data_IF_509807877839
#
_entry.id   IF_509807877839
#
_cell.length_a   1.000
_cell.length_b   1.000
_cell.length_c   1.000
_cell.angle_alpha   90.00
_cell.angle_beta   90.00
_cell.angle_gamma   90.00
#
_symmetry.space_group_name_H-M   'P 1'
#
loop_
_entity.id
_entity.type
_entity.pdbx_description
1 polymer ?
#
# COMPACT_ATOMS: atom_id res chain seq x y z
N UNK A 1 -21.41 -1.17 -21.99
CA UNK A 1 -20.32 -1.29 -22.03
C UNK A 1 -19.97 -1.15 -20.66
N UNK A 2 -18.34 -1.56 -20.09
CA UNK A 2 -17.91 -1.72 -18.63
C UNK A 2 -16.14 -1.21 -18.31
N UNK A 3 -15.96 -0.72 -17.56
CA UNK A 3 -14.57 -0.52 -17.25
C UNK A 3 -13.98 -1.01 -15.73
N UNK A 4 -12.89 -1.57 -15.70
CA UNK A 4 -12.10 -1.86 -14.34
C UNK A 4 -11.45 -0.73 -13.72
N UNK A 5 -11.44 -0.48 -12.61
CA UNK A 5 -10.37 0.75 -12.05
C UNK A 5 -10.04 0.02 -10.56
N UNK A 6 -8.53 -0.19 -10.93
CA UNK A 6 -7.50 -1.06 -9.45
C UNK A 6 -6.71 0.37 -9.04
N UNK A 7 -6.49 -0.18 -8.02
CA UNK A 7 -5.17 0.28 -7.43
C UNK A 7 -3.76 -0.23 -7.14
N UNK A 8 -2.84 0.20 -7.60
CA UNK A 8 -1.57 -0.46 -7.77
C UNK A 8 -0.94 -0.39 -6.17
N UNK A 9 -1.08 -1.89 -5.25
CA UNK A 9 -0.83 -2.04 -3.72
C UNK A 9 -1.11 -0.91 -2.48
N UNK A 10 -2.76 -0.30 -2.78
CA UNK A 10 -4.10 0.68 -2.23
C UNK A 10 -3.02 0.85 -1.09
N UNK A 11 -3.06 -0.08 0.30
CA UNK A 11 -2.89 0.54 1.54
C UNK A 11 -1.50 0.82 1.72
N UNK A 12 -0.27 0.41 0.93
CA UNK A 12 0.66 1.02 0.51
C UNK A 12 1.12 2.35 -0.20
N UNK A 13 -0.06 2.55 -0.99
CA UNK A 13 0.08 3.82 -1.93
C UNK A 13 -0.22 4.92 -0.79
N UNK A 14 -1.48 4.62 -0.33
CA UNK A 14 -1.85 5.36 0.42
C UNK A 14 -1.23 6.21 1.83
N UNK A 15 -0.19 5.43 2.72
CA UNK A 15 0.95 5.64 3.65
C UNK A 15 1.82 6.72 2.80
N UNK A 16 2.26 6.32 1.54
CA UNK A 16 3.01 7.57 0.96
C UNK A 16 2.69 8.71 0.55
N UNK A 17 1.34 8.70 0.27
CA UNK A 17 -0.01 9.90 0.07
C UNK A 17 0.22 10.89 1.36
N UNK A 18 -0.25 9.77 2.47
CA UNK A 18 0.23 10.81 3.85
C UNK A 18 1.34 10.98 4.57
N UNK A 19 2.05 10.16 4.16
CA UNK A 19 3.61 10.37 4.56
C UNK A 19 4.92 10.38 3.84
N UNK A 20 5.07 11.62 3.29
CA UNK A 20 5.82 11.82 1.79
C UNK A 20 7.47 11.42 2.19
N UNK A 21 7.74 11.36 3.39
CA UNK A 21 8.95 10.51 3.83
C UNK A 21 8.98 8.92 3.37
N UNK A 22 8.11 8.66 3.35
CA UNK A 22 7.91 6.78 3.01
C UNK A 22 8.01 7.05 1.42
N UNK A 23 7.83 7.88 0.34
CA UNK A 23 8.36 7.60 -0.86
C UNK A 23 9.02 6.49 -1.12
N UNK A 24 10.29 6.72 -1.28
CA UNK A 24 11.12 6.43 -1.61
C UNK A 24 12.15 5.18 -0.69
N UNK A 25 11.02 4.74 0.17
CA UNK A 25 11.08 3.26 1.07
C UNK A 25 10.34 2.42 1.14
N UNK A 26 10.44 1.65 1.40
CA UNK A 26 9.92 -0.47 0.89
C UNK A 26 9.35 0.05 2.15
N UNK A 27 7.74 -0.04 2.03
CA UNK A 27 6.67 -0.26 3.23
C UNK A 27 5.86 -1.96 2.59
N UNK A 28 5.58 -1.92 3.85
CA UNK A 28 4.90 -3.06 4.32
C UNK A 28 3.28 -2.69 5.32
N UNK A 29 2.40 -3.50 4.63
CA UNK A 29 1.15 -2.78 5.65
C UNK A 29 0.65 -4.25 6.31
N UNK A 30 0.67 -3.99 8.03
CA UNK A 30 0.11 -5.10 8.44
C UNK A 30 -1.44 -5.27 8.37
N UNK A 31 -1.86 -6.52 8.59
CA UNK A 31 -3.60 -6.60 9.05
C UNK A 31 -3.20 -6.50 11.09
N UNK A 32 -4.60 -6.44 11.37
CA UNK A 32 -4.62 -5.57 12.74
C UNK A 32 -3.47 -6.41 13.43
N UNK A 33 -2.62 -6.62 14.24
CA UNK A 33 -1.48 -6.77 15.14
C UNK A 33 -1.77 -8.19 14.60
N UNK A 34 -1.67 -8.94 13.96
CA UNK A 34 -1.75 -10.57 13.64
C UNK A 34 -1.00 -10.82 12.84
N UNK A 35 -0.17 -10.08 12.59
CA UNK A 35 1.30 -10.17 11.84
C UNK A 35 1.02 -10.42 10.60
N UNK A 36 -0.34 -10.66 9.65
CA UNK A 36 -0.24 -10.92 8.21
C UNK A 36 0.00 -9.54 7.56
N UNK A 37 0.91 -9.47 6.36
CA UNK A 37 1.14 -8.59 5.73
C UNK A 37 0.07 -8.53 4.43
N UNK A 38 -0.91 -7.44 4.22
CA UNK A 38 -1.67 -7.70 3.76
C UNK A 38 -1.31 -6.65 2.76
N UNK A 39 -0.44 -5.74 2.12
CA UNK A 39 0.18 -5.13 1.04
C UNK A 39 1.44 -4.65 0.95
N UNK A 40 2.15 -4.69 0.40
CA UNK A 40 3.67 -4.14 -0.02
C UNK A 40 3.77 -2.76 -1.39
N UNK A 41 5.10 -2.38 -0.90
CA UNK A 41 5.09 -1.35 -2.05
C UNK A 41 5.66 -2.20 -3.00
N UNK A 42 5.89 -1.65 -4.10
CA UNK A 42 6.11 -2.65 -5.22
C UNK A 42 8.05 -2.58 -4.93
N UNK A 43 8.42 -1.64 -4.59
CA UNK A 43 10.31 -1.92 -3.75
C UNK A 43 10.33 -2.91 -3.15
#
# INVERSE_FOLDING_TARGET
>A
MFALADVNSFYASCEKVFRPDLRDRSVVVLSNNDGCVIARSAE
#
